data_IF_584502928610
#
_entry.id   IF_584502928610
#
_cell.length_a   1.000
_cell.length_b   1.000
_cell.length_c   1.000
_cell.angle_alpha   90.00
_cell.angle_beta   90.00
_cell.angle_gamma   90.00
#
_symmetry.space_group_name_H-M   'P 1'
#
loop_
_entity.id
_entity.type
_entity.pdbx_description
1 polymer ?
#
# COMPACT_ATOMS: atom_id res chain seq x y z
N UNK A 1 18.56 -3.79 1.49
CA UNK A 1 18.07 -2.70 0.96
C UNK A 1 16.69 -2.54 1.65
N UNK A 2 16.12 -1.31 2.30
CA UNK A 2 14.78 -1.41 2.45
C UNK A 2 13.86 -1.28 1.22
N UNK A 3 12.52 -1.78 1.24
CA UNK A 3 11.90 -1.59 -0.07
C UNK A 3 10.08 -1.03 0.45
N UNK A 4 10.08 0.08 -0.19
CA UNK A 4 8.69 0.16 -0.26
C UNK A 4 7.64 0.11 -0.82
N UNK A 5 7.02 -1.19 -1.19
CA UNK A 5 5.98 -1.34 -2.26
C UNK A 5 4.65 -0.46 -1.85
N UNK A 6 3.53 -0.36 -2.79
CA UNK A 6 2.13 0.18 -3.05
C UNK A 6 1.52 0.04 -4.33
N UNK A 7 0.10 -0.21 -3.50
CA UNK A 7 -0.29 -0.36 -5.12
C UNK A 7 -1.19 1.25 -5.40
N UNK A 8 -1.01 1.24 -6.90
CA UNK A 8 -1.26 2.30 -7.69
C UNK A 8 -2.61 1.88 -8.48
N UNK A 9 -3.88 2.56 -8.30
CA UNK A 9 -5.20 2.34 -9.27
C UNK A 9 -4.78 2.95 -10.22
N UNK A 10 -4.89 1.68 -11.97
CA UNK A 10 -4.87 2.27 -12.94
C UNK A 10 -5.89 2.84 -13.52
N UNK A 11 -7.10 2.30 -13.03
CA UNK A 11 -8.51 2.85 -14.00
C UNK A 11 -8.12 3.82 -15.11
N UNK A 12 -7.94 5.29 -14.81
CA UNK A 12 -7.36 6.00 -15.10
C UNK A 12 -6.30 6.38 -15.92
N UNK A 13 -5.23 5.55 -15.58
CA UNK A 13 -3.72 5.68 -15.66
C UNK A 13 -3.53 4.73 -17.44
N UNK A 14 -4.22 3.60 -17.70
CA UNK A 14 -4.43 3.12 -19.22
C UNK A 14 -5.23 4.15 -20.08
N UNK A 15 -4.61 3.94 -21.89
CA UNK A 15 -5.19 4.24 -22.76
C UNK A 15 -5.62 3.42 -23.70
N UNK A 16 -7.20 2.77 -23.62
CA UNK A 16 -8.43 4.03 -23.02
C UNK A 16 -8.72 3.48 -21.64
N UNK A 17 -8.93 4.71 -21.22
CA UNK A 17 -8.78 4.54 -19.39
C UNK A 17 -10.31 3.45 -19.26
N UNK A 18 -10.20 3.06 -18.34
CA UNK A 18 -11.38 1.92 -17.57
C UNK A 18 -12.32 2.62 -17.63
N UNK A 19 -13.45 2.04 -18.17
CA UNK A 19 -15.22 2.18 -18.28
C UNK A 19 -15.72 2.76 -16.37
N UNK A 20 -16.41 3.32 -16.34
CA UNK A 20 -16.91 3.19 -14.62
C UNK A 20 -17.49 2.46 -14.00
N UNK A 21 -17.14 1.60 -13.24
CA UNK A 21 -18.00 0.37 -12.67
C UNK A 21 -17.29 -1.29 -13.56
N UNK A 22 -15.68 -0.74 -14.15
CA UNK A 22 -15.26 -1.97 -14.44
C UNK A 22 -15.02 -3.45 -13.07
N UNK A 23 -15.38 -4.18 -13.10
CA UNK A 23 -15.24 -5.22 -12.14
C UNK A 23 -13.95 -5.91 -12.94
N UNK A 24 -13.15 -6.00 -11.65
CA UNK A 24 -11.92 -6.61 -12.23
C UNK A 24 -10.98 -6.02 -11.24
N UNK A 25 -9.61 -6.60 -10.85
CA UNK A 25 -8.18 -5.83 -10.93
C UNK A 25 -8.24 -4.78 -11.75
N UNK A 26 -7.60 -3.75 -11.19
CA UNK A 26 -7.01 -2.97 -11.82
C UNK A 26 -5.81 -2.01 -11.30
N UNK A 27 -4.72 -2.51 -10.89
CA UNK A 27 -3.92 -2.09 -9.83
C UNK A 27 -2.46 -2.44 -10.52
N UNK A 28 -1.93 -1.82 -10.35
CA UNK A 28 0.17 -2.58 -10.28
C UNK A 28 0.65 -2.09 -9.10
N UNK A 29 1.57 -2.65 -8.88
CA UNK A 29 2.43 -2.38 -7.63
C UNK A 29 3.78 -1.02 -8.14
N UNK A 30 4.05 -0.11 -7.15
CA UNK A 30 5.41 0.85 -7.52
C UNK A 30 6.29 0.61 -6.32
N UNK A 31 7.30 0.62 -6.32
CA UNK A 31 8.22 0.82 -5.28
C UNK A 31 8.85 1.89 -5.37
N UNK A 32 9.43 1.84 -4.03
CA UNK A 32 10.68 2.93 -3.63
C UNK A 32 11.83 1.78 -3.18
N UNK A 33 13.09 1.91 -3.40
CA UNK A 33 14.13 0.82 -2.50
C UNK A 33 15.24 2.38 -2.51
N UNK A 34 15.53 1.76 -0.81
CA UNK A 34 16.58 2.75 -0.21
C UNK A 34 17.73 1.66 0.47
N UNK A 35 18.61 2.43 0.98
CA UNK A 35 19.21 1.50 2.20
C UNK A 35 18.88 1.80 3.38
N UNK A 36 18.87 1.48 4.58
CA UNK A 36 18.91 1.80 5.99
C UNK A 36 19.26 3.23 6.42
N UNK A 37 20.16 3.52 5.99
CA UNK A 37 20.94 4.37 6.58
C UNK A 37 20.43 5.83 5.73
N UNK A 38 20.26 5.74 3.94
CA UNK A 38 18.97 6.26 3.36
C UNK A 38 17.72 6.84 4.07
N UNK A 39 17.33 5.94 4.45
CA UNK A 39 16.04 5.96 5.29
C UNK A 39 15.63 7.37 6.43
N UNK A 40 17.31 6.77 7.43
CA UNK A 40 17.13 7.18 8.81
C UNK A 40 18.07 8.68 8.32
N UNK A 41 18.93 9.16 7.42
CA UNK A 41 19.24 10.43 7.30
C UNK A 41 18.21 11.14 6.34
N UNK A 42 17.38 10.61 5.59
CA UNK A 42 16.49 11.35 5.03
C UNK A 42 15.27 12.46 5.84
N UNK A 43 14.86 13.50 5.63
CA UNK A 43 13.48 14.29 5.94
C UNK A 43 12.59 13.49 5.31
N UNK A 44 11.37 13.50 6.37
CA UNK A 44 9.74 13.18 5.92
C UNK A 44 9.78 13.63 4.39
N UNK A 45 9.98 15.11 4.23
CA UNK A 45 9.42 15.29 3.26
C UNK A 45 10.39 14.57 1.85
N UNK A 46 11.47 14.55 1.95
CA UNK A 46 12.48 13.72 1.27
C UNK A 46 12.03 12.48 0.53
N UNK A 47 11.60 11.62 1.93
CA UNK A 47 10.72 10.25 1.97
C UNK A 47 9.80 10.37 0.80
N UNK A 48 8.53 11.09 1.08
CA UNK A 48 7.30 11.71 0.75
C UNK A 48 7.37 12.16 -0.88
N UNK A 49 8.42 12.83 -1.81
CA UNK A 49 8.90 13.14 -2.70
C UNK A 49 9.08 11.88 -3.44
N UNK A 50 9.82 10.70 -3.04
CA UNK A 50 10.31 10.00 -3.50
C UNK A 50 9.17 8.80 -3.82
N UNK A 51 7.95 8.95 -2.43
CA UNK A 51 6.82 8.00 -3.28
C UNK A 51 6.14 8.86 -3.84
N UNK A 52 6.21 10.35 -4.23
CA UNK A 52 5.20 10.73 -5.33
C UNK A 52 5.26 10.56 -6.57
N UNK A 53 7.16 10.59 -6.72
CA UNK A 53 7.83 10.16 -7.64
C UNK A 53 7.49 8.72 -8.55
N UNK A 54 7.44 8.08 -7.11
CA UNK A 54 6.99 6.69 -7.54
C UNK A 54 5.96 6.48 -8.30
N UNK A 55 5.04 7.23 -7.45
CA UNK A 55 3.42 7.24 -7.96
C UNK A 55 3.05 7.84 -9.46
N UNK A 56 3.66 8.99 -9.62
CA UNK A 56 3.78 9.69 -11.02
C UNK A 56 4.41 8.97 -11.68
N UNK A 57 5.34 8.32 -11.99
CA UNK A 57 5.69 7.27 -12.89
C UNK A 57 5.20 5.98 -13.45
N UNK A 58 3.69 5.63 -12.44
CA UNK A 58 2.53 4.38 -13.09
C UNK A 58 1.88 5.60 -14.46
N UNK A 59 2.53 5.00 -15.76
CA UNK A 59 1.81 5.29 -16.83
C UNK A 59 1.41 4.30 -17.49
N UNK A 60 0.63 4.58 -18.68
CA UNK A 60 -0.13 3.51 -19.44
C UNK A 60 1.07 2.23 -19.75
N UNK A 61 2.45 3.30 -20.57
CA UNK A 61 3.26 2.35 -20.62
C UNK A 61 4.04 1.51 -19.64
N UNK A 62 4.21 1.70 -18.10
CA UNK A 62 4.46 1.40 -17.03
C UNK A 62 3.41 0.15 -16.79
N UNK A 63 2.00 0.32 -17.00
CA UNK A 63 1.07 -0.68 -17.12
C UNK A 63 1.55 -1.83 -17.89
N UNK A 64 1.74 -1.25 -19.12
CA UNK A 64 1.80 -2.20 -20.42
C UNK A 64 3.16 -3.30 -20.16
N UNK A 65 4.29 -2.79 -19.25
CA UNK A 65 5.35 -3.06 -18.99
C UNK A 65 5.79 -4.25 -17.77
N UNK A 66 4.58 -3.80 -17.00
CA UNK A 66 3.98 -4.45 -15.63
C UNK A 66 3.51 -5.81 -15.95
N UNK A 67 2.47 -5.36 -16.91
CA UNK A 67 1.52 -7.16 -17.32
C UNK A 67 2.59 -7.54 -17.90
N UNK A 68 3.55 -7.35 -18.99
CA UNK A 68 4.63 -8.53 -19.74
C UNK A 68 5.42 -8.60 -18.68
N UNK A 69 5.86 -8.20 -17.53
CA UNK A 69 7.10 -8.44 -16.37
C UNK A 69 6.40 -10.04 -15.56
N UNK A 70 4.93 -9.47 -15.29
CA UNK A 70 4.07 -10.41 -15.10
C UNK A 70 4.00 -11.91 -15.14
N UNK A 71 3.62 -11.75 -16.88
CA UNK A 71 3.31 -12.76 -17.70
C UNK A 71 4.98 -12.98 -18.03
N UNK A 72 6.11 -13.03 -17.66
CA UNK A 72 7.04 -14.18 -17.76
C UNK A 72 7.48 -15.35 -16.82
N UNK A 73 8.81 -16.13 -16.86
CA UNK A 73 9.26 -16.38 -16.03
C UNK A 73 9.20 -16.45 -14.85
N UNK A 74 8.50 -16.96 -13.49
CA UNK A 74 8.40 -16.57 -12.31
C UNK A 74 9.58 -16.63 -11.96
N UNK A 75 10.23 -15.50 -10.90
CA UNK A 75 11.42 -15.61 -10.78
C UNK A 75 10.71 -15.78 -8.85
N UNK A 76 12.09 -16.47 -8.15
CA UNK A 76 11.14 -16.32 -6.68
C UNK A 76 11.05 -14.57 -5.85
N UNK A 77 10.26 -14.61 -5.67
CA UNK A 77 10.13 -13.17 -4.72
C UNK A 77 11.81 -12.73 -4.01
N UNK A 78 12.21 -11.68 -3.98
CA UNK A 78 13.21 -11.13 -3.48
C UNK A 78 12.84 -11.22 -1.15
N UNK A 79 13.88 -12.24 -0.46
CA UNK A 79 14.13 -12.17 0.68
C UNK A 79 12.50 -11.13 1.32
N UNK A 80 11.61 -11.15 2.14
CA UNK A 80 10.73 -10.51 2.23
C UNK A 80 10.84 -9.64 3.71
N UNK A 81 12.07 -9.92 4.10
CA UNK A 81 12.28 -9.35 5.28
C UNK A 81 12.34 -7.83 5.27
N UNK A 82 13.02 -7.63 4.42
CA UNK A 82 13.75 -5.63 3.82
C UNK A 82 12.15 -4.84 3.59
N UNK A 83 11.17 -5.88 2.88
CA UNK A 83 10.06 -4.86 2.22
C UNK A 83 9.06 -4.71 3.26
N UNK A 84 8.72 -3.68 2.66
CA UNK A 84 7.08 -3.16 3.79
C UNK A 84 6.09 -2.88 2.65
N UNK A 85 4.96 -3.70 1.98
CA UNK A 85 3.82 -3.42 1.42
C UNK A 85 2.77 -2.71 1.98
N UNK A 86 2.00 -1.60 1.42
CA UNK A 86 0.93 -0.73 1.89
C UNK A 86 -0.35 -1.25 0.88
N UNK A 87 -1.36 -1.58 2.14
CA UNK A 87 -2.03 -2.06 1.43
C UNK A 87 -3.11 -0.44 1.68
N UNK A 88 -3.38 0.13 1.05
CA UNK A 88 -4.82 1.78 1.48
C UNK A 88 -5.65 1.29 1.02
N UNK A 89 -6.98 0.59 2.11
CA UNK A 89 -8.45 0.85 1.70
C UNK A 89 -8.80 1.93 2.43
N UNK A 90 -8.51 3.27 2.47
CA UNK A 90 -8.88 4.45 2.87
C UNK A 90 -9.78 5.35 2.13
N UNK A 91 -9.95 4.55 0.55
CA UNK A 91 -10.45 5.00 0.05
C UNK A 91 -11.44 3.68 -0.44
N UNK A 92 -11.74 2.99 -0.11
CA UNK A 92 -12.75 1.78 0.28
C UNK A 92 -14.06 1.66 1.06
N UNK A 93 -15.01 1.93 0.70
CA UNK A 93 -16.58 2.45 1.58
C UNK A 93 -17.13 1.65 2.71
N UNK A 94 -15.68 0.13 2.66
CA UNK A 94 -16.42 -0.93 3.79
C UNK A 94 -17.17 -0.58 4.91
N UNK A 95 -16.77 0.38 5.76
CA UNK A 95 -17.69 0.87 6.89
C UNK A 95 -18.65 1.56 6.50
N UNK A 96 -19.12 2.13 5.22
CA UNK A 96 -20.48 2.79 4.86
C UNK A 96 -21.13 2.00 3.92
N UNK A 97 -20.73 0.86 4.54
CA UNK A 97 -21.83 -0.22 3.15
C UNK A 97 -23.08 -0.28 4.36
N UNK A 98 -24.29 0.11 4.04
CA UNK A 98 -25.51 0.14 4.93
C UNK A 98 -26.24 -1.08 4.40
N UNK A 99 -25.92 -2.15 5.52
CA UNK A 99 -27.38 -3.33 5.64
C UNK A 99 -27.99 -2.52 6.82
N UNK A 100 -29.77 -2.60 6.32
CA UNK A 100 -30.18 -2.35 7.59
C UNK A 100 -30.18 -0.52 7.53
N UNK A 101 -29.72 0.16 7.34
CA UNK A 101 -29.63 1.27 7.46
C UNK A 101 -28.15 1.66 8.31
N UNK A 102 -27.57 1.04 8.74
CA UNK A 102 -26.47 0.72 9.87
C UNK A 102 -24.84 0.41 9.08
N UNK A 103 -24.04 1.46 9.68
CA UNK A 103 -22.62 1.39 9.54
C UNK A 103 -22.15 0.76 9.77
N UNK A 104 -21.14 -0.01 9.38
CA UNK A 104 -20.32 -1.11 10.13
C UNK A 104 -19.56 -0.43 11.43
N UNK A 105 -19.46 -0.91 12.60
CA UNK A 105 -18.95 -0.36 13.73
C UNK A 105 -17.56 -0.68 13.07
N UNK A 106 -16.95 -1.41 12.40
CA UNK A 106 -14.85 -1.57 11.96
C UNK A 106 -15.35 -2.56 10.74
N UNK A 107 -14.26 -2.11 9.86
CA UNK A 107 -13.73 -2.99 8.95
C UNK A 107 -12.21 -3.21 9.02
N UNK A 108 -11.42 -4.36 9.24
CA UNK A 108 -10.37 -4.94 8.59
C UNK A 108 -10.20 -6.62 8.12
N UNK A 109 -8.93 -6.17 7.84
CA UNK A 109 -8.19 -7.72 7.75
C UNK A 109 -8.55 -8.65 8.72
N UNK A 110 -9.29 -10.22 8.93
CA UNK A 110 -9.20 -10.85 9.82
C UNK A 110 -7.77 -11.34 10.45
N UNK A 111 -6.85 -11.92 9.30
CA UNK A 111 -5.77 -12.22 9.55
C UNK A 111 -4.75 -11.63 8.22
N UNK A 112 -3.47 -11.51 8.57
CA UNK A 112 -2.49 -10.96 7.74
C UNK A 112 -1.70 -12.40 7.48
N UNK A 113 -1.87 -13.10 6.44
CA UNK A 113 -1.33 -13.71 5.23
C UNK A 113 0.21 -13.27 5.04
N UNK A 114 0.46 -12.58 4.84
CA UNK A 114 1.63 -11.94 4.75
C UNK A 114 1.99 -10.66 5.98
N UNK A 115 2.88 -11.20 6.98
CA UNK A 115 3.35 -10.12 8.31
C UNK A 115 3.48 -8.77 7.58
N UNK A 116 4.45 -8.57 6.01
CA UNK A 116 5.04 -7.38 5.64
C UNK A 116 3.56 -6.53 5.08
N UNK A 117 2.44 -7.00 5.00
CA UNK A 117 1.29 -5.91 4.54
C UNK A 117 0.86 -4.60 5.70
N UNK A 118 0.90 -3.93 5.39
CA UNK A 118 0.84 -2.69 6.47
C UNK A 118 -0.86 -2.05 5.55
N UNK A 119 -1.60 -2.09 6.37
CA UNK A 119 -3.05 -1.89 5.74
C UNK A 119 -3.43 -0.84 6.44
N UNK A 120 -4.36 0.30 5.43
CA UNK A 120 -4.23 1.50 6.30
C UNK A 120 -6.15 1.54 5.94
N UNK A 121 -6.41 1.63 6.79
CA UNK A 121 -8.04 1.78 6.65
C UNK A 121 -8.81 3.30 7.28
N UNK A 122 -10.00 3.56 6.77
CA UNK A 122 -10.56 4.83 7.63
C UNK A 122 -11.33 3.90 9.25
N UNK A 123 -10.70 5.57 10.02
CA UNK A 123 -11.19 4.90 11.09
C UNK A 123 -13.00 5.56 11.14
N UNK A 124 -13.67 4.50 12.00
CA UNK A 124 -15.27 4.59 11.54
C UNK A 124 -15.71 5.98 12.58
N UNK A 125 -15.13 6.22 13.81
CA UNK A 125 -15.11 7.08 14.62
C UNK A 125 -15.02 8.36 14.31
N UNK A 126 -13.53 9.16 13.43
CA UNK A 126 -12.79 9.60 13.50
C UNK A 126 -12.67 9.81 12.05
N UNK A 127 -13.58 10.85 10.90
CA UNK A 127 -13.67 11.54 9.35
C UNK A 127 -12.24 11.46 9.32
N UNK A 128 -11.01 11.95 9.67
CA UNK A 128 -9.63 12.37 9.61
C UNK A 128 -9.10 10.98 10.01
N UNK A 129 -9.30 9.85 11.09
CA UNK A 129 -8.60 9.08 11.51
C UNK A 129 -7.85 8.43 10.64
N UNK A 130 -6.62 7.54 10.48
CA UNK A 130 -6.36 6.50 9.65
C UNK A 130 -5.77 5.24 10.95
N UNK A 131 -6.65 4.53 10.21
CA UNK A 131 -6.25 3.12 11.32
C UNK A 131 -4.96 2.38 10.66
N UNK A 132 -4.29 1.89 10.98
CA UNK A 132 -3.23 1.27 10.54
C UNK A 132 -3.12 -0.33 11.41
N UNK A 133 -2.84 -1.43 10.10
CA UNK A 133 -3.23 -2.45 10.95
C UNK A 133 -1.41 -3.11 10.63
N UNK A 134 -0.20 -3.41 10.93
CA UNK A 134 0.91 -3.88 10.04
C UNK A 134 1.72 -5.37 11.28
N UNK A 135 2.26 -6.17 10.30
CA UNK A 135 2.73 -7.41 10.87
C UNK A 135 4.17 -6.72 11.40
N UNK A 136 4.95 -7.42 12.79
CA UNK A 136 5.96 -7.01 12.99
C UNK A 136 6.74 -7.93 14.03
N UNK A 137 7.51 -8.32 13.70
CA UNK A 137 8.32 -9.28 14.41
C UNK A 137 8.25 -8.55 16.37
N UNK A 138 7.90 -9.88 17.29
CA UNK A 138 7.63 -9.89 18.63
C UNK A 138 8.94 -8.67 19.34
N UNK A 139 10.13 -9.18 18.41
CA UNK A 139 10.93 -8.23 19.25
C UNK A 139 10.97 -6.83 18.61
N UNK A 140 10.62 -6.06 17.65
CA UNK A 140 10.41 -5.07 17.37
C UNK A 140 9.48 -3.87 17.57
N UNK A 141 8.41 -4.63 18.28
CA UNK A 141 7.15 -4.06 18.52
C UNK A 141 7.64 -2.93 19.73
N UNK A 142 8.30 -3.03 20.25
CA UNK A 142 9.03 -1.99 21.70
C UNK A 142 9.23 -0.60 20.85
N UNK A 143 10.24 -1.20 19.81
CA UNK A 143 11.34 -0.09 18.90
C UNK A 143 10.35 0.56 18.03
N UNK A 144 9.24 -0.02 17.21
CA UNK A 144 8.79 0.49 16.70
C UNK A 144 7.14 1.54 17.04
N UNK A 145 6.33 1.28 18.39
CA UNK A 145 6.13 1.85 19.07
C UNK A 145 6.83 3.04 19.93
N UNK A 146 8.23 2.93 19.87
CA UNK A 146 8.88 4.66 20.34
C UNK A 146 8.84 5.10 19.25
N UNK A 147 9.13 5.02 18.11
CA UNK A 147 9.81 5.31 17.07
C UNK A 147 8.55 6.23 16.37
N UNK A 148 7.35 5.59 16.38
CA UNK A 148 5.98 5.85 15.76
C UNK A 148 5.62 7.12 16.17
N UNK A 149 5.64 7.76 17.63
CA UNK A 149 5.43 8.76 18.12
C UNK A 149 6.42 9.93 18.32
N UNK A 150 7.77 9.91 17.47
CA UNK A 150 8.60 10.64 17.22
C UNK A 150 7.78 11.60 16.04
#
# INVERSE_FOLDING_TARGET
>A
MVCLQFSVDVRNKVDPALPQGFSGNAFVLASVALTAAQVEEATHKAIIEKIREAKKSVTNSYVKAYMEAVGGPQTTLPPLDELTLVSDWTRMPFHKIGFLNESAAYASPLASLIPQVAYFMQNPSDCKGIDMRVGLLPQSVSTFSRLFHR
#
